data_IF_062648728636
#
_entry.id   IF_062648728636
#
_cell.length_a   1.000
_cell.length_b   1.000
_cell.length_c   1.000
_cell.angle_alpha   90.00
_cell.angle_beta   90.00
_cell.angle_gamma   90.00
#
_symmetry.space_group_name_H-M   'P 1'
#
loop_
_entity.id
_entity.type
_entity.pdbx_description
1 polymer ?
#
# COMPACT_ATOMS: atom_id res chain seq x y z
N UNK A 1 -12.18 -15.29 25.14
CA UNK A 1 -12.28 -15.28 26.60
C UNK A 1 -14.13 -14.73 26.61
N UNK A 2 -14.90 -14.28 25.99
CA UNK A 2 -16.54 -14.20 26.46
C UNK A 2 -16.67 -15.82 25.73
N UNK A 3 -16.36 -16.29 24.87
CA UNK A 3 -16.35 -17.53 24.70
C UNK A 3 -16.89 -18.64 25.58
N UNK A 4 -15.46 -18.86 26.22
CA UNK A 4 -15.04 -19.77 27.50
C UNK A 4 -15.81 -19.51 28.21
N UNK A 5 -16.27 -18.11 28.70
CA UNK A 5 -16.74 -17.83 29.80
C UNK A 5 -17.97 -18.45 29.73
N UNK A 6 -19.10 -18.44 28.67
CA UNK A 6 -20.29 -18.31 28.19
C UNK A 6 -20.71 -19.78 28.48
N UNK A 7 -19.57 -20.35 27.63
CA UNK A 7 -19.72 -22.04 28.04
C UNK A 7 -19.69 -22.65 29.53
N UNK A 8 -18.39 -22.21 30.10
CA UNK A 8 -17.88 -22.84 31.34
C UNK A 8 -19.42 -22.23 32.44
N UNK A 9 -20.17 -21.04 32.17
CA UNK A 9 -21.37 -20.84 33.34
C UNK A 9 -22.77 -21.97 33.42
N UNK A 10 -22.80 -22.62 31.95
CA UNK A 10 -23.57 -23.21 31.18
C UNK A 10 -23.82 -24.63 31.04
N UNK A 11 -23.14 -25.75 32.31
CA UNK A 11 -22.72 -26.27 31.97
C UNK A 11 -22.64 -28.00 31.22
N UNK A 12 -24.51 -27.76 31.19
CA UNK A 12 -25.57 -28.77 31.00
C UNK A 12 -26.66 -28.49 30.05
N UNK A 13 -26.71 -27.53 29.36
CA UNK A 13 -27.15 -26.63 27.92
C UNK A 13 -26.52 -27.21 26.65
N UNK A 14 -27.65 -27.38 25.89
CA UNK A 14 -27.45 -27.56 24.45
C UNK A 14 -27.22 -25.97 23.77
N UNK A 15 -25.96 -25.74 23.52
CA UNK A 15 -25.61 -24.27 23.03
C UNK A 15 -25.28 -24.33 21.44
N UNK A 16 -26.04 -23.18 20.73
CA UNK A 16 -25.83 -23.07 19.40
C UNK A 16 -24.76 -21.99 19.35
N UNK A 17 -24.16 -21.86 18.22
CA UNK A 17 -22.77 -20.87 17.88
C UNK A 17 -23.37 -19.65 18.30
N UNK A 18 -24.63 -19.57 17.62
CA UNK A 18 -25.13 -17.98 18.13
C UNK A 18 -25.40 -17.86 19.75
N UNK A 19 -25.90 -18.49 20.45
CA UNK A 19 -26.12 -18.15 21.91
C UNK A 19 -24.83 -18.22 22.70
N UNK A 20 -23.18 -18.69 21.88
CA UNK A 20 -22.02 -18.27 22.25
C UNK A 20 -21.25 -17.08 21.91
N UNK A 21 -21.76 -16.67 20.60
CA UNK A 21 -21.15 -15.36 20.02
C UNK A 21 -22.14 -14.26 20.83
N UNK A 22 -20.96 -13.22 21.37
CA UNK A 22 -21.65 -11.91 21.54
C UNK A 22 -21.42 -10.66 20.30
N UNK A 23 -22.34 -10.61 19.56
CA UNK A 23 -21.99 -9.98 18.64
C UNK A 23 -21.76 -8.02 18.62
N UNK A 24 -22.42 -7.97 19.90
CA UNK A 24 -22.02 -6.47 20.34
C UNK A 24 -20.93 -6.51 21.11
N UNK A 25 -19.69 -6.92 20.98
CA UNK A 25 -18.73 -7.00 21.07
C UNK A 25 -17.81 -6.76 20.41
N UNK A 26 -18.27 -7.36 18.61
CA UNK A 26 -17.33 -7.74 17.63
C UNK A 26 -18.14 -5.75 17.03
N UNK A 27 -18.81 -5.72 17.30
CA UNK A 27 -19.91 -4.19 16.58
C UNK A 27 -19.21 -2.98 17.56
N UNK A 28 -18.82 -3.41 19.00
CA UNK A 28 -18.33 -2.31 19.50
C UNK A 28 -16.80 -1.70 19.45
N UNK A 29 -16.06 -2.94 18.87
CA UNK A 29 -14.75 -3.11 18.59
C UNK A 29 -14.46 -2.25 17.09
N UNK A 30 -15.55 -2.63 16.58
CA UNK A 30 -15.86 -2.17 14.84
C UNK A 30 -15.91 -0.55 14.76
N UNK A 31 -17.24 0.08 15.76
CA UNK A 31 -17.39 1.22 15.73
C UNK A 31 -16.27 2.17 16.56
N UNK A 32 -15.53 1.41 17.62
CA UNK A 32 -14.22 2.35 17.66
C UNK A 32 -13.46 2.28 16.80
N UNK A 33 -12.88 1.44 16.38
CA UNK A 33 -12.15 1.64 15.35
C UNK A 33 -12.56 3.20 13.90
N UNK A 34 -13.79 3.00 13.79
CA UNK A 34 -14.33 4.19 12.94
C UNK A 34 -14.51 5.27 13.48
N UNK A 35 -14.99 5.43 14.75
CA UNK A 35 -14.72 6.53 15.68
C UNK A 35 -13.38 7.02 15.76
N UNK A 36 -12.79 6.85 16.36
CA UNK A 36 -11.51 7.16 17.39
C UNK A 36 -10.37 6.88 16.61
N UNK A 37 -9.59 5.78 15.53
CA UNK A 37 -8.91 6.01 15.01
C UNK A 37 -8.30 6.60 14.21
N UNK A 38 -6.83 6.99 14.22
CA UNK A 38 -6.48 8.47 14.00
C UNK A 38 -6.62 7.97 12.29
N UNK A 39 -6.18 6.99 11.83
CA UNK A 39 -6.11 6.53 10.02
C UNK A 39 -7.89 6.21 9.91
N UNK A 40 -8.91 6.39 10.31
CA UNK A 40 -9.70 6.31 10.23
C UNK A 40 -10.32 8.12 9.63
N UNK A 41 -10.59 8.41 8.64
CA UNK A 41 -10.50 9.83 8.60
C UNK A 41 -12.13 10.40 7.88
N UNK A 42 -12.96 11.42 7.83
CA UNK A 42 -13.74 11.91 7.51
C UNK A 42 -13.53 11.80 5.45
N UNK A 43 -13.89 11.54 4.66
CA UNK A 43 -13.23 11.09 3.21
C UNK A 43 -13.73 12.87 2.59
N UNK A 44 -12.65 13.01 2.01
CA UNK A 44 -12.72 13.94 0.91
C UNK A 44 -13.56 13.64 -0.32
N UNK A 45 -14.56 14.92 -0.74
CA UNK A 45 -15.58 14.56 -1.34
C UNK A 45 -16.09 15.43 -2.37
N UNK A 46 -15.01 16.63 -2.88
CA UNK A 46 -15.44 17.69 -3.65
C UNK A 46 -15.02 17.07 -5.00
N UNK A 47 -14.76 16.19 -5.52
CA UNK A 47 -15.11 15.71 -6.44
C UNK A 47 -14.50 14.30 -6.43
N UNK A 48 -14.65 13.36 -7.65
CA UNK A 48 -14.28 11.25 -7.49
C UNK A 48 -12.66 11.39 -6.99
N UNK A 49 -12.00 12.33 -7.83
CA UNK A 49 -10.10 12.03 -8.39
C UNK A 49 -10.32 12.26 -6.45
N UNK A 50 -10.65 13.46 -5.60
CA UNK A 50 -10.49 13.83 -4.56
C UNK A 50 -10.68 12.40 -3.98
N UNK A 51 -11.63 11.36 -3.90
CA UNK A 51 -12.25 10.34 -3.42
C UNK A 51 -11.13 9.45 -3.71
N UNK A 52 -10.45 9.39 -4.44
CA UNK A 52 -9.54 7.85 -5.16
C UNK A 52 -8.30 8.45 -4.66
N UNK A 53 -7.91 9.82 -4.18
CA UNK A 53 -6.68 9.95 -4.37
C UNK A 53 -6.90 9.59 -2.20
N UNK A 54 -7.92 10.58 -1.86
CA UNK A 54 -7.71 9.93 -0.26
C UNK A 54 -7.64 8.57 0.08
N UNK A 55 -8.45 7.47 -0.26
CA UNK A 55 -8.01 6.36 -0.23
C UNK A 55 -7.03 5.76 -0.85
N UNK A 56 -6.27 6.53 -1.64
CA UNK A 56 -4.64 5.78 -1.94
C UNK A 56 -3.57 6.44 -1.21
N UNK A 57 -4.00 6.90 -0.11
CA UNK A 57 -2.96 7.80 0.98
C UNK A 57 -2.64 6.42 1.74
N UNK A 58 -1.08 6.89 2.15
CA UNK A 58 -0.37 6.04 2.94
C UNK A 58 -0.11 7.48 3.95
N UNK A 59 0.06 6.97 5.76
CA UNK A 59 0.13 7.38 6.61
C UNK A 59 1.49 6.69 7.46
N UNK A 60 2.64 7.70 7.59
CA UNK A 60 4.13 6.70 8.63
C UNK A 60 3.19 6.92 9.72
N UNK A 61 2.16 7.86 10.34
CA UNK A 61 1.86 8.20 11.55
C UNK A 61 0.81 7.10 12.21
N UNK A 62 0.55 7.15 13.27
CA UNK A 62 -0.34 6.05 14.14
C UNK A 62 -0.12 4.99 15.02
N UNK A 63 -1.16 3.95 14.97
CA UNK A 63 -0.67 3.09 15.98
C UNK A 63 0.43 2.14 15.36
N UNK A 64 1.52 1.63 15.91
CA UNK A 64 2.20 1.05 14.87
C UNK A 64 3.33 1.81 14.28
N UNK A 65 3.40 3.15 13.99
CA UNK A 65 3.92 3.81 13.15
C UNK A 65 4.59 4.94 14.16
N UNK A 66 5.33 5.74 13.40
CA UNK A 66 5.85 6.84 14.15
C UNK A 66 5.22 7.81 14.25
N UNK A 67 5.84 8.81 15.29
CA UNK A 67 5.75 9.62 16.01
C UNK A 67 6.20 11.36 15.04
N UNK A 68 5.45 12.32 15.13
CA UNK A 68 6.21 13.61 14.78
C UNK A 68 7.53 13.99 15.21
N UNK A 69 7.31 13.93 15.86
CA UNK A 69 8.61 14.43 16.70
C UNK A 69 9.81 13.45 16.67
N UNK A 70 9.23 11.89 16.63
CA UNK A 70 10.66 11.35 16.22
C UNK A 70 10.67 10.86 15.26
N UNK A 71 10.51 11.36 14.10
CA UNK A 71 10.45 11.28 12.49
C UNK A 71 11.88 12.60 12.10
N UNK A 72 13.04 11.75 12.06
CA UNK A 72 14.26 12.62 11.26
C UNK A 72 14.14 13.05 9.95
N UNK A 73 15.04 12.90 9.51
CA UNK A 73 15.31 13.93 7.99
C UNK A 73 15.14 12.43 7.10
N UNK A 74 16.07 11.03 7.51
CA UNK A 74 15.64 9.99 6.93
C UNK A 74 14.72 9.41 6.67
N UNK A 75 13.74 9.34 7.57
CA UNK A 75 12.31 8.86 7.33
C UNK A 75 11.25 9.77 6.76
N UNK A 76 11.66 10.85 5.87
CA UNK A 76 10.92 11.81 5.20
C UNK A 76 11.31 12.12 3.77
N UNK A 77 12.87 11.78 3.76
CA UNK A 77 13.16 11.95 2.52
C UNK A 77 12.69 10.59 1.56
N UNK A 78 13.40 10.86 0.41
CA UNK A 78 13.01 10.14 -0.83
C UNK A 78 13.77 8.89 -1.05
N UNK A 79 13.85 7.45 -1.00
CA UNK A 79 14.46 6.37 -1.32
C UNK A 79 14.45 6.02 -2.67
N UNK A 80 15.31 5.46 -3.66
CA UNK A 80 15.47 4.73 -4.55
C UNK A 80 14.33 3.25 -4.66
N UNK A 81 13.88 2.93 -3.65
CA UNK A 81 12.64 1.86 -3.69
C UNK A 81 11.09 2.73 -3.47
N UNK A 82 11.17 3.69 -3.58
CA UNK A 82 9.76 4.59 -4.15
C UNK A 82 9.68 4.73 -5.32
N UNK A 83 10.70 4.35 -6.11
CA UNK A 83 10.69 4.70 -7.79
C UNK A 83 9.09 3.38 -8.12
N UNK A 84 8.07 4.01 -8.82
CA UNK A 84 6.95 3.32 -9.38
C UNK A 84 6.28 2.89 -8.18
N UNK A 85 6.10 3.50 -6.80
CA UNK A 85 5.70 3.05 -5.44
C UNK A 85 4.98 4.13 -4.96
N UNK A 86 6.11 5.08 -4.38
CA UNK A 86 4.69 5.78 -3.85
C UNK A 86 5.35 7.55 -4.41
N UNK A 87 4.78 8.53 -4.44
CA UNK A 87 4.76 9.42 -5.59
C UNK A 87 5.68 10.58 -4.74
N UNK A 88 6.78 10.99 -5.36
CA UNK A 88 7.99 11.97 -4.54
C UNK A 88 7.36 12.96 -4.62
N UNK A 89 6.38 13.72 -5.15
CA UNK A 89 5.97 15.01 -5.16
C UNK A 89 5.08 15.35 -4.29
N UNK A 90 4.00 14.08 -3.91
CA UNK A 90 2.47 14.22 -3.40
C UNK A 90 2.85 14.07 -1.90
N UNK A 91 3.57 15.28 -1.35
CA UNK A 91 3.18 15.48 0.50
C UNK A 91 3.09 17.07 0.82
N UNK A 92 2.25 16.57 2.24
CA UNK A 92 1.62 17.88 2.83
C UNK A 92 3.08 18.92 2.88
N UNK A 93 2.58 20.20 2.99
CA UNK A 93 4.23 21.20 3.68
C UNK A 93 3.96 21.14 4.95
N UNK A 94 4.63 21.35 6.27
CA UNK A 94 5.08 21.65 7.21
C UNK A 94 5.38 20.22 7.73
N UNK A 95 4.78 19.90 9.22
CA UNK A 95 5.15 18.86 10.35
C UNK A 95 5.41 17.77 9.38
N UNK A 96 4.22 17.39 8.80
CA UNK A 96 4.00 16.05 8.34
C UNK A 96 4.73 15.56 6.76
N UNK A 97 5.55 16.61 6.09
CA UNK A 97 6.14 15.97 5.05
C UNK A 97 7.10 14.98 5.01
N UNK A 98 6.93 14.11 4.29
CA UNK A 98 7.50 12.68 3.87
C UNK A 98 6.83 11.86 4.90
N UNK A 99 5.65 12.33 5.21
CA UNK A 99 5.34 11.18 6.33
C UNK A 99 4.01 10.68 6.20
N UNK A 100 3.46 11.34 5.12
CA UNK A 100 1.84 11.37 4.68
C UNK A 100 2.54 11.50 2.83
N UNK A 101 2.22 10.04 1.92
CA UNK A 101 2.73 10.21 0.67
C UNK A 101 1.35 9.47 -0.02
N UNK A 102 1.19 9.31 -1.49
CA UNK A 102 0.31 8.44 -2.24
C UNK A 102 0.77 7.81 -2.99
N UNK A 103 0.34 6.68 -3.20
CA UNK A 103 0.71 5.66 -4.09
C UNK A 103 0.48 5.99 -5.33
N UNK A 104 1.52 5.50 -6.13
CA UNK A 104 1.62 5.63 -7.72
C UNK A 104 0.52 4.78 -8.31
N UNK A 105 0.29 5.81 -9.60
CA UNK A 105 -0.82 5.40 -10.26
C UNK A 105 -0.91 3.89 -10.07
N UNK A 106 0.06 2.88 -10.90
CA UNK A 106 0.05 1.16 -11.09
C UNK A 106 0.47 0.61 -9.92
N UNK A 107 0.99 1.34 -8.68
CA UNK A 107 1.17 0.55 -7.39
C UNK A 107 0.15 0.08 -7.14
N UNK A 108 0.44 -1.32 -6.55
CA UNK A 108 -0.49 -2.26 -5.73
C UNK A 108 -0.22 -2.89 -4.67
N UNK A 109 -0.38 -3.16 -3.49
CA UNK A 109 -0.31 -3.33 -2.25
C UNK A 109 -1.03 -5.22 -2.54
N UNK A 110 0.89 -6.05 -2.20
CA UNK A 110 0.60 -7.49 -2.16
C UNK A 110 -0.50 -8.07 -1.02
N UNK A 111 -0.97 -9.13 -0.98
CA UNK A 111 -1.23 -10.03 -0.06
C UNK A 111 -0.38 -10.09 1.46
N UNK A 112 0.60 -9.84 1.34
CA UNK A 112 1.95 -9.83 2.63
C UNK A 112 1.67 -8.54 2.61
N UNK A 113 1.40 -7.46 2.06
CA UNK A 113 1.41 -5.88 2.84
C UNK A 113 2.24 -5.32 2.30
N UNK A 114 3.54 -5.52 1.25
CA UNK A 114 4.01 -4.89 0.58
C UNK A 114 3.79 -3.83 -0.91
N UNK A 115 4.28 -3.19 -1.04
CA UNK A 115 3.89 -2.10 -2.55
C UNK A 115 4.97 -2.65 -3.52
N UNK A 116 4.21 -2.69 -4.64
CA UNK A 116 4.46 -3.84 -5.54
C UNK A 116 4.44 -2.60 -7.27
N UNK A 117 4.78 -2.71 -7.77
CA UNK A 117 5.00 -1.42 -9.69
C UNK A 117 5.26 -2.29 -10.71
N UNK A 118 4.62 -2.69 -11.47
CA UNK A 118 4.39 -3.46 -12.78
C UNK A 118 6.02 -2.90 -14.08
N UNK A 119 6.07 -4.01 -14.10
CA UNK A 119 7.57 -3.87 -15.42
C UNK A 119 7.03 -5.17 -16.41
N UNK A 120 7.86 -4.57 -17.50
CA UNK A 120 7.67 -5.38 -18.63
C UNK A 120 8.99 -6.34 -18.52
N UNK A 121 9.30 -7.81 -18.70
CA UNK A 121 10.31 -8.48 -19.15
C UNK A 121 11.20 -7.54 -20.01
N UNK A 122 12.42 -7.60 -20.33
CA UNK A 122 13.46 -7.40 -21.23
C UNK A 122 14.40 -8.80 -21.20
N UNK A 123 13.98 -9.26 -22.61
CA UNK A 123 14.67 -10.51 -23.18
C UNK A 123 15.92 -10.35 -24.35
N UNK A 124 17.23 -10.24 -24.19
CA UNK A 124 18.22 -10.28 -25.21
C UNK A 124 17.75 -8.30 -26.04
N UNK A 125 17.73 -7.50 -24.83
CA UNK A 125 17.63 -6.29 -25.63
C UNK A 125 15.68 -5.55 -26.20
N UNK A 126 14.90 -7.34 -26.19
CA UNK A 126 13.60 -7.05 -26.27
C UNK A 126 12.50 -6.68 -25.43
N UNK A 127 11.97 -5.52 -25.69
CA UNK A 127 10.39 -5.71 -24.34
C UNK A 127 9.34 -6.77 -24.68
N UNK A 128 8.96 -6.91 -24.07
CA UNK A 128 7.78 -8.19 -23.82
C UNK A 128 6.87 -6.80 -23.74
N UNK A 129 6.11 -6.89 -25.50
CA UNK A 129 5.02 -6.07 -25.62
C UNK A 129 3.50 -6.34 -25.29
N UNK A 130 3.33 -7.85 -24.48
CA UNK A 130 2.05 -8.54 -24.29
C UNK A 130 2.00 -7.60 -23.00
N UNK A 131 0.59 -7.50 -22.75
CA UNK A 131 0.02 -7.14 -21.63
C UNK A 131 -0.25 -7.82 -20.45
N UNK A 132 -0.28 -9.38 -21.29
CA UNK A 132 -0.45 -10.32 -20.29
C UNK A 132 0.70 -10.83 -19.34
N UNK A 133 1.75 -10.11 -19.79
CA UNK A 133 3.26 -10.72 -19.48
C UNK A 133 3.76 -9.67 -18.12
N UNK A 134 2.79 -8.63 -17.73
CA UNK A 134 3.24 -7.64 -16.56
C UNK A 134 3.18 -8.57 -15.29
N UNK A 135 4.96 -8.25 -15.13
CA UNK A 135 5.09 -9.04 -13.89
C UNK A 135 5.26 -7.50 -12.53
N UNK A 136 4.78 -7.76 -11.40
CA UNK A 136 4.84 -6.68 -10.29
C UNK A 136 5.67 -7.07 -9.53
N UNK A 137 6.80 -6.03 -9.19
CA UNK A 137 7.69 -6.31 -8.52
C UNK A 137 7.94 -5.47 -6.88
N UNK A 138 8.01 -6.50 -6.11
CA UNK A 138 8.48 -5.54 -4.86
C UNK A 138 9.64 -4.83 -4.61
N UNK A 139 10.30 -3.98 -3.80
CA UNK A 139 11.56 -2.98 -4.04
C UNK A 139 12.71 -4.29 -3.23
N UNK A 140 12.28 -5.43 -2.63
CA UNK A 140 13.18 -6.03 -2.37
C UNK A 140 13.56 -7.12 -3.61
N UNK A 141 13.13 -7.60 -4.51
CA UNK A 141 12.80 -8.39 -5.59
C UNK A 141 13.40 -7.45 -6.53
N UNK A 142 13.32 -6.03 -6.66
CA UNK A 142 13.52 -5.40 -7.79
C UNK A 142 15.03 -4.88 -7.63
N UNK A 143 15.32 -5.24 -6.42
CA UNK A 143 17.01 -4.32 -5.94
C UNK A 143 18.36 -5.16 -6.89
N UNK A 144 18.15 -6.40 -7.30
CA UNK A 144 19.40 -7.26 -8.16
C UNK A 144 18.62 -7.14 -9.43
N UNK A 145 17.45 -5.89 -9.89
CA UNK A 145 17.19 -6.23 -11.12
C UNK A 145 17.94 -4.71 -11.81
N UNK A 146 17.79 -4.57 -12.74
CA UNK A 146 18.52 -3.06 -13.98
C UNK A 146 17.15 -2.74 -14.76
N UNK A 147 16.37 -1.90 -14.37
CA UNK A 147 15.07 -1.42 -14.61
C UNK A 147 15.68 -0.12 -15.71
N UNK A 148 14.53 -0.04 -16.75
CA UNK A 148 14.84 1.19 -17.73
C UNK A 148 13.34 1.83 -17.44
N UNK A 149 13.62 3.47 -17.61
CA UNK A 149 12.42 4.09 -17.40
C UNK A 149 11.31 3.88 -18.81
N UNK A 150 9.86 3.66 -18.40
CA UNK A 150 9.05 3.24 -19.23
C UNK A 150 8.81 4.32 -20.44
N UNK A 151 9.44 5.45 -20.25
CA UNK A 151 9.94 6.22 -21.56
C UNK A 151 10.64 6.54 -22.27
N UNK A 152 11.83 4.97 -21.99
CA UNK A 152 12.59 4.75 -23.40
C UNK A 152 12.27 4.50 -24.62
N UNK A 153 12.77 5.21 -25.52
CA UNK A 153 12.72 5.07 -26.54
C UNK A 153 12.68 3.69 -27.48
N UNK A 154 11.90 2.84 -28.19
CA UNK A 154 11.77 1.44 -28.36
C UNK A 154 11.13 1.54 -29.86
N UNK A 155 11.25 0.65 -30.92
CA UNK A 155 11.00 0.42 -31.79
C UNK A 155 9.74 -0.28 -31.85
N UNK A 156 9.30 -0.61 -33.32
CA UNK A 156 7.65 -1.25 -33.15
C UNK A 156 7.63 -2.26 -32.82
N UNK A 157 9.21 -3.15 -33.18
CA UNK A 157 9.37 -4.91 -32.30
C UNK A 157 9.74 -4.92 -31.18
N UNK A 158 9.69 -3.91 -30.03
CA UNK A 158 10.09 -3.83 -28.38
C UNK A 158 11.32 -3.42 -28.60
N UNK A 159 12.40 -3.37 -29.50
CA UNK A 159 13.93 -3.12 -29.43
C UNK A 159 14.24 -1.39 -28.77
N UNK A 160 15.33 -1.86 -27.73
CA UNK A 160 15.44 -0.42 -27.61
C UNK A 160 16.34 0.42 -28.58
N UNK A 161 16.28 1.85 -28.92
CA UNK A 161 16.87 2.59 -29.79
C UNK A 161 17.83 2.97 -29.26
N UNK A 162 18.19 3.47 -28.20
CA UNK A 162 19.62 3.79 -27.53
C UNK A 162 20.42 2.72 -26.30
N UNK A 163 19.93 1.61 -26.87
CA UNK A 163 20.83 0.60 -25.95
C UNK A 163 21.98 1.13 -24.56
N UNK A 164 22.80 1.91 -25.39
CA UNK A 164 23.87 2.47 -24.36
C UNK A 164 23.50 3.31 -23.19
N UNK A 165 22.64 3.76 -22.94
CA UNK A 165 21.94 5.10 -22.16
C UNK A 165 21.03 3.77 -21.11
N UNK A 166 20.87 2.75 -21.50
CA UNK A 166 19.96 2.09 -20.02
C UNK A 166 21.10 0.97 -19.30
N UNK A 167 21.54 2.29 -17.96
CA UNK A 167 21.99 2.07 -16.71
C UNK A 167 21.42 1.01 -15.82
#
# INVERSE_FOLDING_TARGET
RTIRERMNVRDNEVFTPVDLINAKTLSSVINSFFGTSQLSQFMDQINPLAEITHKRRLSALGPGGLSRDRAGFEVRDVHYTHYGRLCPIESPEGPNIGLISSLCVYAKISPMGFIETPYRRVENGKVDMDNSHIHYYSAEEEEDLVAAQANTPIDGEGNFLEPDRIK
#
